data_IF_337581432752
#
_entry.id   IF_337581432752
#
_cell.length_a   1.000
_cell.length_b   1.000
_cell.length_c   1.000
_cell.angle_alpha   90.00
_cell.angle_beta   90.00
_cell.angle_gamma   90.00
#
_symmetry.space_group_name_H-M   'P 1'
#
loop_
_entity.id
_entity.type
_entity.pdbx_description
1 polymer ?
#
# COMPACT_ATOMS: atom_id res chain seq x y z
N UNK A 1 -4.69 -54.37 -61.90
CA UNK A 1 -6.36 -53.88 -62.18
C UNK A 1 -5.79 -51.80 -61.71
N UNK A 2 -5.23 -51.22 -63.00
CA UNK A 2 -5.57 -49.75 -62.28
C UNK A 2 -7.28 -49.78 -62.68
N UNK A 3 -7.82 -48.77 -61.30
CA UNK A 3 -9.34 -48.20 -62.04
C UNK A 3 -8.43 -46.88 -61.31
N UNK A 4 -9.11 -45.84 -62.62
CA UNK A 4 -8.92 -44.48 -62.63
C UNK A 4 -9.98 -43.90 -61.70
N UNK A 5 -8.88 -43.13 -60.68
CA UNK A 5 -9.51 -42.15 -60.46
C UNK A 5 -10.03 -40.76 -60.96
N UNK A 6 -11.45 -41.21 -61.70
CA UNK A 6 -11.76 -39.51 -62.10
C UNK A 6 -11.65 -38.25 -61.13
N UNK A 7 -11.28 -37.61 -61.50
CA UNK A 7 -11.39 -36.21 -61.28
C UNK A 7 -12.36 -35.52 -61.50
N UNK A 8 -13.38 -35.15 -60.77
CA UNK A 8 -14.35 -34.72 -60.80
C UNK A 8 -13.74 -32.92 -60.60
N UNK A 9 -13.41 -32.17 -61.61
CA UNK A 9 -13.01 -30.80 -61.73
C UNK A 9 -14.64 -30.08 -61.41
N UNK A 10 -14.74 -29.52 -60.14
CA UNK A 10 -15.45 -28.65 -59.80
C UNK A 10 -14.89 -27.94 -58.11
N UNK A 11 -13.99 -28.21 -57.80
CA UNK A 11 -13.69 -27.65 -56.32
C UNK A 11 -12.77 -26.08 -56.52
N UNK A 12 -13.90 -25.19 -56.47
CA UNK A 12 -13.76 -23.77 -56.62
C UNK A 12 -13.15 -23.70 -55.58
N UNK A 13 -11.97 -23.73 -55.66
CA UNK A 13 -10.53 -22.93 -54.38
C UNK A 13 -11.18 -21.39 -53.90
N UNK A 14 -12.34 -21.61 -53.44
CA UNK A 14 -12.46 -20.28 -52.57
C UNK A 14 -11.26 -20.14 -51.97
N UNK A 15 -10.72 -18.34 -52.40
CA UNK A 15 -9.90 -18.01 -51.57
C UNK A 15 -10.19 -17.95 -50.10
N UNK A 16 -9.27 -18.20 -49.46
CA UNK A 16 -8.98 -18.42 -47.97
C UNK A 16 -8.99 -17.25 -47.21
N UNK A 17 -8.84 -15.69 -48.27
CA UNK A 17 -8.87 -14.48 -47.99
C UNK A 17 -10.25 -14.27 -47.38
N UNK A 18 -10.14 -14.04 -45.94
CA UNK A 18 -11.54 -13.00 -46.01
C UNK A 18 -11.89 -11.73 -46.45
N UNK A 19 -12.83 -11.17 -47.43
CA UNK A 19 -13.19 -10.09 -47.93
C UNK A 19 -13.80 -9.44 -46.68
N UNK A 20 -14.01 -7.98 -47.04
CA UNK A 20 -14.28 -7.12 -45.82
C UNK A 20 -15.70 -7.17 -45.49
N UNK A 21 -16.62 -7.47 -47.01
CA UNK A 21 -17.86 -8.34 -46.80
C UNK A 21 -18.06 -9.15 -45.86
N UNK A 22 -17.24 -10.09 -45.52
CA UNK A 22 -17.54 -11.57 -45.44
C UNK A 22 -17.80 -10.80 -43.59
N UNK A 23 -17.51 -9.78 -43.10
CA UNK A 23 -17.77 -9.27 -41.80
C UNK A 23 -19.00 -8.62 -41.98
N UNK A 24 -19.76 -8.82 -40.96
CA UNK A 24 -20.89 -7.99 -41.17
C UNK A 24 -20.89 -7.33 -39.72
N UNK A 25 -21.29 -5.58 -39.89
CA UNK A 25 -21.49 -5.43 -38.61
C UNK A 25 -22.36 -6.21 -37.30
N UNK A 26 -23.10 -6.90 -38.23
CA UNK A 26 -24.19 -7.72 -36.73
C UNK A 26 -23.27 -8.75 -36.44
N UNK A 27 -22.04 -9.35 -37.28
CA UNK A 27 -21.14 -10.41 -36.57
C UNK A 27 -20.19 -9.57 -35.29
N UNK A 28 -20.26 -8.15 -35.54
CA UNK A 28 -19.39 -7.50 -34.30
C UNK A 28 -20.38 -7.66 -33.11
N UNK A 29 -20.01 -8.15 -32.11
CA UNK A 29 -20.96 -7.70 -30.80
C UNK A 29 -19.46 -7.17 -30.03
N UNK A 30 -19.70 -5.63 -29.83
CA UNK A 30 -18.94 -5.19 -29.00
C UNK A 30 -18.70 -5.32 -27.60
N UNK A 31 -17.66 -6.27 -27.00
CA UNK A 31 -17.71 -6.91 -26.10
C UNK A 31 -17.64 -5.58 -24.73
N UNK A 32 -17.08 -4.36 -25.06
CA UNK A 32 -18.15 -3.10 -24.44
C UNK A 32 -19.01 -2.42 -24.79
N UNK A 33 -20.02 -2.15 -23.84
CA UNK A 33 -21.00 -0.98 -24.68
C UNK A 33 -20.79 0.23 -24.01
N UNK A 34 -19.65 0.28 -23.46
CA UNK A 34 -19.38 2.01 -22.90
C UNK A 34 -17.78 2.12 -23.33
N UNK A 35 -17.59 3.37 -23.58
CA UNK A 35 -16.11 3.63 -24.02
C UNK A 35 -15.35 3.64 -22.30
N UNK A 36 -14.50 2.40 -22.56
CA UNK A 36 -14.08 2.03 -21.12
C UNK A 36 -12.25 2.04 -21.46
N UNK A 37 -11.74 2.88 -20.77
CA UNK A 37 -10.12 3.18 -20.90
C UNK A 37 -9.16 2.19 -20.19
N UNK A 38 -8.06 1.86 -21.06
CA UNK A 38 -7.38 0.41 -21.30
C UNK A 38 -7.21 -0.29 -20.07
N UNK A 39 -6.29 -1.78 -19.91
CA UNK A 39 -6.53 -2.15 -19.02
C UNK A 39 -4.48 -2.10 -18.35
N UNK A 40 -5.07 -2.17 -17.14
CA UNK A 40 -3.27 -1.74 -16.20
C UNK A 40 -3.26 -1.79 -15.09
N UNK A 41 -2.25 -2.26 -14.12
CA UNK A 41 -2.19 -1.90 -13.48
C UNK A 41 -1.09 -0.77 -12.60
N UNK A 42 -0.74 -0.22 -11.19
CA UNK A 42 -0.01 0.35 -10.95
C UNK A 42 0.67 -0.09 -9.69
N UNK A 43 1.75 -0.36 -9.35
CA UNK A 43 2.12 -0.81 -8.12
C UNK A 43 3.73 0.24 -8.29
N UNK A 44 3.62 0.07 -6.66
CA UNK A 44 5.07 1.02 -6.24
C UNK A 44 6.17 -0.23 -6.24
N UNK A 45 7.13 -0.16 -6.28
CA UNK A 45 8.80 -1.15 -5.81
C UNK A 45 9.67 -0.35 -5.14
N UNK A 46 9.42 1.17 -4.84
CA UNK A 46 10.05 1.38 -3.57
C UNK A 46 9.66 2.56 -3.42
N UNK A 47 9.95 3.26 -2.42
CA UNK A 47 9.26 4.48 -1.87
C UNK A 47 10.53 4.94 -0.63
N UNK A 48 10.85 6.48 -1.30
CA UNK A 48 12.15 6.71 -0.82
C UNK A 48 11.90 7.89 0.38
N UNK A 49 12.19 7.71 1.70
CA UNK A 49 11.86 8.55 2.33
C UNK A 49 12.57 9.26 3.43
N UNK A 50 13.54 9.26 2.60
CA UNK A 50 14.79 10.42 2.95
C UNK A 50 14.29 12.15 3.24
N UNK A 51 13.13 12.21 2.36
CA UNK A 51 12.31 13.43 2.71
C UNK A 51 11.01 13.28 4.01
N UNK A 52 11.17 12.97 4.52
CA UNK A 52 10.42 12.39 5.88
C UNK A 52 10.68 13.02 7.02
N UNK A 53 12.18 13.31 6.92
CA UNK A 53 12.81 14.29 8.06
C UNK A 53 13.15 15.73 7.22
N UNK A 54 12.54 16.58 7.55
CA UNK A 54 12.43 17.94 7.40
C UNK A 54 12.48 18.66 8.39
N UNK A 55 14.11 18.74 8.74
CA UNK A 55 14.41 19.33 9.89
C UNK A 55 14.01 19.22 11.18
N UNK A 56 14.37 19.94 12.31
CA UNK A 56 13.47 18.89 13.98
C UNK A 56 11.94 18.55 14.05
N UNK A 57 11.23 18.49 12.70
CA UNK A 57 9.68 18.04 12.70
C UNK A 57 10.12 16.30 12.85
N UNK A 58 9.80 15.62 13.75
CA UNK A 58 9.57 14.43 14.22
C UNK A 58 8.55 13.50 13.58
N UNK A 59 9.27 12.14 13.00
CA UNK A 59 8.18 11.33 11.95
C UNK A 59 7.21 11.09 12.59
N UNK A 60 6.77 11.60 13.83
CA UNK A 60 5.09 10.98 14.46
C UNK A 60 4.68 12.22 14.90
N UNK A 61 3.57 12.60 15.32
CA UNK A 61 2.30 13.86 15.99
C UNK A 61 2.34 13.80 17.19
N UNK A 62 2.65 14.86 17.18
CA UNK A 62 2.43 15.57 18.60
C UNK A 62 1.99 16.06 19.28
N UNK A 63 1.12 16.88 18.19
CA UNK A 63 -0.18 17.47 18.73
C UNK A 63 -1.43 17.06 18.54
N UNK A 64 -2.30 16.81 19.91
CA UNK A 64 -3.64 16.23 19.66
C UNK A 64 -4.56 16.72 20.98
N UNK A 65 -5.49 16.98 20.93
CA UNK A 65 -6.73 17.40 22.07
C UNK A 65 -7.20 16.00 22.70
N UNK A 66 -7.04 15.11 22.78
CA UNK A 66 -6.98 13.56 23.44
C UNK A 66 -5.56 13.48 24.25
N UNK A 67 -4.55 14.17 23.56
CA UNK A 67 -3.02 13.73 24.25
C UNK A 67 -2.63 15.16 24.34
N UNK A 68 -2.95 16.21 24.67
CA UNK A 68 -2.21 17.36 25.39
C UNK A 68 -0.87 17.57 25.77
N UNK A 69 -0.39 16.40 26.37
CA UNK A 69 1.04 16.11 26.90
C UNK A 69 2.31 15.70 26.16
N UNK A 70 2.02 15.27 25.14
CA UNK A 70 2.86 14.89 24.18
C UNK A 70 3.84 15.74 24.04
N UNK A 71 3.22 16.89 23.54
CA UNK A 71 3.88 18.21 23.37
C UNK A 71 4.80 18.65 24.28
N UNK A 72 4.33 18.48 25.54
CA UNK A 72 5.13 19.09 26.72
C UNK A 72 6.33 18.37 26.69
N UNK A 73 6.17 16.82 27.10
CA UNK A 73 7.26 15.63 27.05
C UNK A 73 8.26 15.47 26.11
N UNK A 74 7.79 16.05 24.91
CA UNK A 74 8.53 15.75 23.93
C UNK A 74 9.62 17.18 23.56
N UNK A 75 8.98 18.27 24.06
CA UNK A 75 9.45 19.90 23.72
C UNK A 75 9.96 20.50 25.06
N UNK A 76 9.46 20.41 25.90
CA UNK A 76 9.45 21.59 27.32
C UNK A 76 10.29 20.78 28.31
N UNK A 77 9.31 19.54 28.65
CA UNK A 77 10.77 18.72 29.61
C UNK A 77 11.67 17.60 29.25
N UNK A 78 11.27 17.06 27.88
CA UNK A 78 12.39 16.41 27.24
C UNK A 78 12.17 14.86 27.89
N UNK A 79 11.00 14.88 28.98
CA UNK A 79 10.72 13.40 29.45
C UNK A 79 10.37 12.62 28.38
N UNK A 80 9.67 12.71 26.73
CA UNK A 80 10.15 11.90 25.97
C UNK A 80 11.07 11.87 24.67
N UNK A 81 11.85 11.17 24.52
CA UNK A 81 12.62 11.54 23.06
C UNK A 81 12.45 10.06 22.01
N UNK A 82 11.92 10.34 21.22
CA UNK A 82 11.56 9.56 19.96
C UNK A 82 12.68 9.38 18.49
N UNK A 83 13.13 8.79 18.39
CA UNK A 83 14.42 8.69 17.13
C UNK A 83 13.94 7.77 16.09
N UNK A 84 13.42 8.19 15.29
CA UNK A 84 13.27 7.44 13.69
C UNK A 84 15.08 7.16 13.28
N UNK A 85 14.74 5.55 13.30
CA UNK A 85 16.08 4.78 12.79
C UNK A 85 15.93 4.85 11.41
N UNK A 86 14.66 4.37 10.83
CA UNK A 86 14.62 3.95 9.62
C UNK A 86 13.15 3.57 9.41
N UNK A 87 12.75 3.53 8.23
CA UNK A 87 11.31 3.58 7.49
C UNK A 87 11.89 2.67 6.28
N UNK A 88 10.74 1.90 5.86
CA UNK A 88 11.35 1.33 4.96
C UNK A 88 10.01 0.35 4.17
N UNK A 89 10.09 0.37 2.62
CA UNK A 89 9.20 0.10 1.55
C UNK A 89 9.33 -1.76 2.08
N UNK A 90 8.65 -2.43 1.74
CA UNK A 90 8.77 -3.84 1.86
C UNK A 90 7.89 -4.12 0.41
N UNK A 91 6.69 -4.37 0.42
CA UNK A 91 6.29 -4.76 -0.89
C UNK A 91 4.66 -4.13 -1.25
N UNK A 92 4.92 -3.98 -2.68
CA UNK A 92 3.06 -3.85 -2.87
C UNK A 92 2.47 -5.26 -2.44
N UNK A 93 1.39 -4.58 -1.65
CA UNK A 93 0.36 -5.77 -0.97
C UNK A 93 -0.85 -5.58 -2.05
N UNK A 94 -1.22 -4.44 -2.63
CA UNK A 94 -2.73 -4.10 -3.36
C UNK A 94 -1.94 -3.27 -4.67
N UNK A 95 -2.09 -3.70 -5.32
CA UNK A 95 -1.96 -2.19 -6.34
C UNK A 95 -3.11 -1.97 -7.46
N UNK A 96 -2.99 -0.48 -7.80
CA UNK A 96 -4.48 0.21 -7.90
C UNK A 96 -4.33 -0.62 -9.76
N UNK A 97 -5.80 -1.02 -10.14
CA UNK A 97 -6.16 -1.73 -10.90
C UNK A 97 -7.32 -1.40 -11.82
N UNK A 98 -7.28 -1.17 -13.06
CA UNK A 98 -8.45 -1.01 -14.44
C UNK A 98 -8.66 -2.71 -15.23
N UNK A 99 -9.47 -2.99 -14.79
CA UNK A 99 -10.19 -4.34 -15.62
C UNK A 99 -11.08 -4.28 -16.36
N UNK A 100 -11.29 -3.89 -17.98
CA UNK A 100 -12.68 -3.73 -17.86
C UNK A 100 -13.42 -4.87 -18.78
N UNK A 101 -12.48 -5.73 -18.75
CA UNK A 101 -12.78 -7.24 -19.61
C UNK A 101 -13.10 -7.76 -18.61
N UNK A 102 -12.62 -7.92 -17.27
CA UNK A 102 -13.06 -9.13 -16.48
C UNK A 102 -13.74 -8.57 -15.29
N UNK A 103 -15.14 -8.76 -15.82
CA UNK A 103 -15.98 -7.51 -14.29
C UNK A 103 -16.00 -8.33 -12.91
N UNK A 104 -15.93 -9.84 -12.85
CA UNK A 104 -15.02 -9.95 -11.12
C UNK A 104 -13.90 -9.25 -10.73
N UNK A 105 -13.45 -8.35 -11.45
CA UNK A 105 -12.07 -7.54 -10.95
C UNK A 105 -12.91 -5.78 -10.61
N UNK A 106 -13.00 -5.80 -9.17
CA UNK A 106 -13.02 -4.33 -9.24
C UNK A 106 -12.09 -3.18 -9.19
N UNK A 107 -12.20 -2.61 -9.98
CA UNK A 107 -11.28 -1.49 -10.01
C UNK A 107 -10.92 -0.68 -9.28
N UNK A 108 -9.53 -0.16 -8.90
CA UNK A 108 -8.78 0.35 -7.73
C UNK A 108 -8.32 1.69 -8.15
N UNK A 109 -8.60 2.65 -7.59
CA UNK A 109 -7.65 3.73 -7.21
C UNK A 109 -6.85 4.05 -6.49
N UNK A 110 -6.55 3.20 -5.55
CA UNK A 110 -5.62 2.87 -4.20
C UNK A 110 -4.59 1.93 -4.52
N UNK A 111 -2.89 2.32 -4.17
CA UNK A 111 -2.14 1.26 -3.78
C UNK A 111 -2.00 1.09 -2.44
N UNK A 112 -1.92 -0.11 -1.81
CA UNK A 112 -1.83 -0.70 -0.51
C UNK A 112 -0.20 -0.81 -0.42
N UNK A 113 0.85 -0.60 0.07
CA UNK A 113 1.66 -1.19 0.18
C UNK A 113 2.32 -1.78 2.07
N UNK A 114 3.07 -2.30 2.02
CA UNK A 114 3.45 -2.79 3.52
C UNK A 114 4.82 -1.92 3.51
N UNK A 115 4.97 -1.29 4.94
CA UNK A 115 5.83 -0.44 5.23
C UNK A 115 6.49 -1.25 6.52
N UNK A 116 7.83 -0.93 6.73
CA UNK A 116 8.85 -1.39 8.30
C UNK A 116 9.03 -0.48 8.73
N UNK A 117 8.69 0.45 10.00
CA UNK A 117 9.03 0.97 10.72
C UNK A 117 10.20 0.77 12.09
N UNK A 118 11.08 1.68 12.07
CA UNK A 118 11.81 1.46 13.53
C UNK A 118 12.20 2.62 14.06
N UNK A 119 11.92 2.59 15.39
CA UNK A 119 12.18 3.94 16.07
C UNK A 119 13.26 3.12 17.56
N UNK A 120 13.93 4.23 18.00
CA UNK A 120 14.39 4.45 19.39
C UNK A 120 13.82 5.18 20.19
N UNK A 121 13.38 5.11 21.67
CA UNK A 121 12.53 5.74 22.67
C UNK A 121 13.32 5.53 23.70
N UNK A 122 13.31 6.85 24.64
CA UNK A 122 14.11 6.78 25.39
C UNK A 122 13.16 7.55 26.79
N UNK A 123 12.35 7.32 27.62
CA UNK A 123 11.76 8.25 28.78
C UNK A 123 12.53 8.29 29.87
N UNK A 124 12.26 9.57 30.31
CA UNK A 124 13.10 9.77 31.54
C UNK A 124 12.35 9.93 32.59
N UNK A 125 10.95 9.97 32.56
CA UNK A 125 9.84 10.30 33.70
C UNK A 125 9.01 8.75 34.11
N UNK A 126 8.79 8.10 34.83
CA UNK A 126 8.59 7.00 34.93
C UNK A 126 6.76 6.86 35.58
N UNK A 127 6.47 8.26 35.94
CA UNK A 127 5.20 8.37 35.83
C UNK A 127 3.81 7.66 35.35
N UNK A 128 3.94 7.66 34.16
CA UNK A 128 2.68 7.31 33.53
C UNK A 128 2.42 5.50 32.69
N UNK A 129 3.81 5.10 33.00
CA UNK A 129 3.67 3.96 32.61
C UNK A 129 3.12 3.12 30.99
N UNK A 130 2.93 4.34 30.24
CA UNK A 130 2.48 4.13 28.56
C UNK A 130 3.25 5.27 27.66
N UNK A 131 3.02 4.86 26.47
CA UNK A 131 4.24 5.72 25.32
C UNK A 131 2.80 5.61 24.25
N UNK A 132 2.52 6.80 24.08
CA UNK A 132 1.55 7.34 22.91
C UNK A 132 2.46 7.37 21.57
N UNK A 133 1.72 6.72 20.51
CA UNK A 133 2.30 7.30 19.40
C UNK A 133 1.27 7.33 18.11
N UNK A 134 1.81 8.02 17.52
CA UNK A 134 1.19 8.31 15.95
C UNK A 134 2.02 8.26 14.81
N UNK A 135 2.42 7.61 13.89
CA UNK A 135 2.99 7.97 12.56
C UNK A 135 2.58 9.03 11.74
N UNK A 136 3.67 9.94 11.15
CA UNK A 136 3.35 11.09 10.70
C UNK A 136 2.38 9.88 9.06
N UNK A 137 2.71 8.86 8.47
CA UNK A 137 2.05 8.54 7.39
C UNK A 137 0.76 8.21 7.34
N UNK A 138 0.07 8.93 7.67
CA UNK A 138 -1.63 8.72 7.44
C UNK A 138 -2.06 8.45 6.24
N UNK A 139 -3.21 7.72 6.14
CA UNK A 139 -3.72 7.17 6.80
C UNK A 139 -3.25 5.39 6.67
N UNK A 140 -2.93 5.19 7.84
CA UNK A 140 -2.13 3.72 7.94
C UNK A 140 -2.98 2.30 8.91
N UNK A 141 -2.59 1.60 8.72
CA UNK A 141 -2.76 0.37 10.00
C UNK A 141 -1.96 -0.50 10.77
N UNK A 142 -2.05 -0.76 11.84
CA UNK A 142 -1.11 -1.42 11.89
C UNK A 142 -0.83 -2.84 12.30
N UNK A 143 -0.19 -3.68 11.50
CA UNK A 143 -0.18 -4.93 11.46
C UNK A 143 0.49 -5.80 12.43
N UNK A 144 2.02 -5.57 12.90
CA UNK A 144 2.66 -5.91 13.58
C UNK A 144 2.89 -4.97 14.73
N UNK A 145 3.74 -5.47 15.83
CA UNK A 145 4.05 -4.52 16.64
C UNK A 145 5.07 -5.30 17.41
N UNK A 146 6.25 -4.98 17.34
CA UNK A 146 7.38 -5.70 18.27
C UNK A 146 8.33 -4.28 19.43
N UNK A 147 8.75 -4.96 20.16
CA UNK A 147 9.78 -4.21 21.46
C UNK A 147 11.04 -5.25 21.73
N UNK A 148 12.02 -4.25 21.61
CA UNK A 148 13.32 -4.71 21.53
C UNK A 148 13.65 -4.14 23.21
N UNK A 149 13.72 -4.62 24.28
CA UNK A 149 14.30 -4.00 25.43
C UNK A 149 16.03 -4.39 25.50
N UNK A 150 16.50 -4.25 24.95
CA UNK A 150 18.32 -4.55 25.03
C UNK A 150 18.84 -5.73 24.82
N UNK A 151 17.36 -6.95 25.35
CA UNK A 151 18.24 -8.17 25.33
C UNK A 151 17.08 -9.16 25.01
N UNK A 152 15.65 -9.27 24.93
CA UNK A 152 14.64 -9.24 24.00
C UNK A 152 13.97 -9.05 22.88
N UNK A 153 13.02 -9.61 22.12
CA UNK A 153 12.74 -8.88 21.12
C UNK A 153 11.19 -9.90 21.41
N UNK A 154 10.24 -8.73 21.97
CA UNK A 154 8.82 -9.18 22.42
C UNK A 154 7.54 -8.57 20.80
N UNK A 155 6.83 -9.97 20.37
CA UNK A 155 5.73 -9.38 19.59
C UNK A 155 4.83 -9.02 20.52
N UNK A 156 3.55 -7.34 20.36
CA UNK A 156 2.91 -6.96 21.13
C UNK A 156 1.58 -7.75 20.60
N UNK A 157 0.45 -7.79 21.36
CA UNK A 157 -0.64 -8.33 21.06
C UNK A 157 -1.64 -6.98 21.68
N UNK A 158 -1.96 -6.87 20.24
CA UNK A 158 -3.39 -5.13 20.89
C UNK A 158 -4.77 -6.11 21.76
N UNK A 159 -5.00 -5.04 22.50
CA UNK A 159 -6.18 -5.32 23.52
C UNK A 159 -5.27 -5.72 24.58
N UNK A 160 -3.78 -6.01 24.73
CA UNK A 160 -3.26 -6.84 26.20
C UNK A 160 -1.93 -5.90 26.06
N UNK A 161 -1.35 -5.80 25.12
CA UNK A 161 0.08 -4.81 25.11
C UNK A 161 -0.15 -3.39 25.11
N UNK A 162 -1.34 -3.30 24.12
CA UNK A 162 -1.08 -1.72 23.56
C UNK A 162 -2.50 -2.19 23.11
N UNK A 163 -3.69 -0.14 22.75
CA UNK A 163 -4.29 -0.63 22.27
C UNK A 163 -4.05 0.59 21.10
N UNK A 164 -5.29 0.50 19.85
CA UNK A 164 -5.10 1.60 18.53
C UNK A 164 -6.18 2.09 19.09
N UNK A 165 -6.40 4.16 19.50
CA UNK A 165 -7.56 4.51 19.38
C UNK A 165 -8.45 4.88 18.46
N UNK A 166 -9.66 5.65 18.58
CA UNK A 166 -10.66 6.11 17.54
C UNK A 166 -9.50 7.26 16.62
N UNK A 167 -8.66 7.68 17.14
CA UNK A 167 -7.70 8.98 16.55
C UNK A 167 -6.61 7.96 15.62
N UNK A 168 -6.21 6.74 15.97
CA UNK A 168 -5.31 6.10 15.33
C UNK A 168 -3.78 6.19 15.96
N UNK A 169 -4.24 6.48 17.65
CA UNK A 169 -2.98 6.40 18.25
C UNK A 169 -2.67 5.28 18.96
N UNK A 170 -1.11 4.73 18.87
CA UNK A 170 -1.12 3.08 19.49
C UNK A 170 -1.07 3.96 21.34
N UNK A 171 -1.89 3.33 22.22
CA UNK A 171 -1.20 3.45 23.39
C UNK A 171 -0.85 2.06 24.00
N UNK A 172 0.56 2.18 23.91
CA UNK A 172 1.28 1.06 24.64
C UNK A 172 1.63 1.26 25.72
N UNK A 173 1.31 -0.18 26.38
CA UNK A 173 1.67 -0.12 28.44
C UNK A 173 3.36 -0.18 28.18
N UNK A 174 3.96 0.16 28.56
CA UNK A 174 5.41 -0.41 28.37
C UNK A 174 5.98 -1.07 30.05
N UNK A 175 5.18 -0.37 30.94
CA UNK A 175 6.06 -1.20 32.19
C UNK A 175 6.33 -2.31 32.19
N UNK A 176 5.29 -3.43 31.54
CA UNK A 176 5.10 -4.76 31.66
C UNK A 176 6.38 -5.45 31.53
N UNK A 177 7.03 -5.09 30.58
CA UNK A 177 8.18 -5.54 29.36
C UNK A 177 9.71 -4.68 30.18
N UNK A 178 10.12 -3.92 30.65
CA UNK A 178 11.03 -3.15 31.21
C UNK A 178 11.38 -3.23 33.21
N UNK A 179 12.48 -3.77 33.50
CA UNK A 179 13.00 -3.40 34.71
C UNK A 179 12.93 -2.00 35.00
N UNK A 180 12.51 -1.17 35.20
CA UNK A 180 12.23 0.21 35.71
C UNK A 180 13.49 0.83 36.84
N UNK A 181 14.47 1.21 36.61
CA UNK A 181 15.32 1.90 37.41
C UNK A 181 15.78 3.41 37.46
N UNK A 182 16.11 4.13 36.26
CA UNK A 182 15.40 4.94 36.35
C UNK A 182 15.23 6.25 34.94
N UNK A 183 15.74 5.39 33.55
CA UNK A 183 15.35 5.60 32.40
C UNK A 183 14.90 4.24 32.05
N UNK A 184 14.02 4.45 30.76
CA UNK A 184 13.73 3.15 29.94
C UNK A 184 13.92 3.61 28.70
N UNK A 185 14.79 2.31 27.90
CA UNK A 185 14.84 2.64 26.72
C UNK A 185 14.49 1.37 25.97
N UNK A 186 13.84 1.83 24.01
CA UNK A 186 13.54 0.34 23.58
C UNK A 186 13.98 0.74 22.28
N UNK A 187 13.63 -0.12 21.47
CA UNK A 187 13.51 -0.16 20.00
C UNK A 187 11.96 -0.72 19.62
N UNK A 188 11.01 0.00 18.72
CA UNK A 188 10.02 -0.19 18.39
C UNK A 188 9.99 -0.75 17.11
N UNK A 189 8.98 -1.76 17.04
CA UNK A 189 9.44 -2.12 15.26
C UNK A 189 7.61 -2.18 14.83
N UNK A 190 7.55 -1.31 13.84
CA UNK A 190 6.08 -1.36 13.25
C UNK A 190 6.16 -1.61 12.02
N UNK A 191 5.03 -2.74 11.80
CA UNK A 191 4.72 -3.47 9.95
C UNK A 191 3.63 -2.44 9.81
N UNK A 192 3.46 -1.52 8.78
CA UNK A 192 2.11 -0.89 8.64
C UNK A 192 1.75 -1.36 7.24
N UNK A 193 0.35 -1.22 6.82
CA UNK A 193 -0.60 -1.00 5.70
C UNK A 193 -0.47 0.54 5.53
N UNK A 194 -0.19 1.12 4.62
CA UNK A 194 -0.24 2.40 3.99
C UNK A 194 -1.02 2.45 2.62
N UNK A 195 -2.27 2.91 2.60
CA UNK A 195 -3.37 3.05 1.72
C UNK A 195 -2.64 4.39 0.76
N UNK A 196 -2.65 4.33 -0.42
CA UNK A 196 -2.15 5.66 -1.60
C UNK A 196 -3.33 6.01 -2.58
N UNK A 197 -3.79 6.92 -2.35
CA UNK A 197 -5.14 6.93 -3.28
C UNK A 197 -4.56 7.56 -4.55
N UNK A 198 -4.86 7.24 -5.53
CA UNK A 198 -4.63 8.08 -7.14
C UNK A 198 -5.51 8.80 -7.44
N UNK A 199 -5.74 10.11 -7.28
CA UNK A 199 -7.10 10.63 -7.57
C UNK A 199 -6.93 11.15 -8.79
N UNK A 200 -5.84 10.87 -10.46
CA UNK A 200 -6.00 11.48 -11.49
C UNK A 200 -5.20 10.94 -12.09
N UNK A 201 -5.30 9.24 -11.87
CA UNK A 201 -4.65 7.78 -13.12
C UNK A 201 -5.62 8.03 -13.87
N UNK A 202 -5.14 7.94 -15.31
CA UNK A 202 -6.30 7.48 -16.93
C UNK A 202 -4.73 6.58 -17.28
N UNK A 203 -5.34 5.60 -17.88
CA UNK A 203 -4.86 4.90 -18.68
C UNK A 203 -5.64 4.97 -20.30
N UNK A 204 -4.13 5.77 -21.45
CA UNK A 204 -4.87 5.96 -22.57
C UNK A 204 -3.75 5.00 -23.39
N UNK A 205 -4.96 3.93 -24.30
CA UNK A 205 -4.46 3.46 -25.42
C UNK A 205 -4.67 4.49 -26.50
N UNK A 206 -3.30 4.41 -27.27
CA UNK A 206 -3.05 5.03 -28.28
C UNK A 206 -3.63 3.89 -29.27
N UNK A 207 -4.99 3.97 -29.72
CA UNK A 207 -5.39 3.68 -31.28
C UNK A 207 -4.60 4.25 -32.25
N UNK A 208 -3.57 3.21 -33.34
CA UNK A 208 -3.34 3.98 -34.33
C UNK A 208 -4.04 5.03 -35.23
N UNK A 209 -3.69 5.78 -35.73
CA UNK A 209 -4.14 7.03 -36.52
C UNK A 209 -4.64 5.80 -37.79
N UNK A 210 -5.98 6.25 -37.86
CA UNK A 210 -6.81 5.84 -39.07
C UNK A 210 -6.35 6.89 -40.02
N UNK A 211 -5.35 6.34 -40.91
CA UNK A 211 -5.07 7.02 -42.02
C UNK A 211 -6.11 7.06 -43.79
N UNK A 212 -6.95 7.91 -43.17
CA UNK A 212 -7.85 8.43 -44.18
C UNK A 212 -7.30 8.31 -45.23
N UNK A 213 -7.25 7.09 -46.22
CA UNK A 213 -7.09 6.99 -47.65
C UNK A 213 -7.95 7.11 -48.14
#
# INVERSE_FOLDING_TARGET
MLGDLKFDSNTVLNDLNPEISDFSKDDFNAILTEEKHGLGNISINDIDFSDLVVGDVMGFITYNETYPLIWEDVYISEDLNITQLNMQFVETIDPAIVDNLNENITDSNSITVKLNESLFVEYNDLTEGYLIYLPFLVPCNLLQFFVNNGTDIFELIEETDYTVDKDNFIVFSYESYFNISVTTNFTMYLIWDYTLELNDWSLSQIIGEEEQI
#
